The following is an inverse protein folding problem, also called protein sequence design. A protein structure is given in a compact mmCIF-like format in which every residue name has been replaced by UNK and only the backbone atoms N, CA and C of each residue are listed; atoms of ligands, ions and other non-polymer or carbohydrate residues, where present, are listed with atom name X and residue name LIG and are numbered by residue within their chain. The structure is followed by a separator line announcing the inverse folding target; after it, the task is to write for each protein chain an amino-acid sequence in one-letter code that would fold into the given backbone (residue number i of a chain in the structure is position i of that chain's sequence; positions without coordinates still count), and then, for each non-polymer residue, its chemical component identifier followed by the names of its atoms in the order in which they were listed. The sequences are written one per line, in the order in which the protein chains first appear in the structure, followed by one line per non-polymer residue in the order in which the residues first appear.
data_IF_475851593620
#
_entry.id   IF_475851593620
#
_cell.length_a   1.000
_cell.length_b   1.000
_cell.length_c   1.000
_cell.angle_alpha   90.00
_cell.angle_beta   90.00
_cell.angle_gamma   90.00
#
_symmetry.space_group_name_H-M   'P 1'
#
loop_
_entity.id
_entity.type
_entity.pdbx_description
1 polymer ?
#
# COMPACT_ATOMS: atom_id res chain seq x y z
N UNK A 1 -10.48 3.20 6.45
CA UNK A 1 -11.26 1.79 5.64
C UNK A 1 -9.75 1.65 5.41
N UNK A 2 -8.57 1.62 6.38
CA UNK A 2 -7.24 1.27 5.87
C UNK A 2 -7.12 -0.28 5.30
N UNK A 3 -7.87 -0.83 6.13
CA UNK A 3 -8.34 -2.48 5.62
C UNK A 3 -9.53 -2.55 4.77
N UNK A 4 -9.11 -2.36 3.17
CA UNK A 4 -9.96 -3.26 1.91
C UNK A 4 -10.17 -4.05 2.15
N UNK A 5 -11.51 -4.42 1.27
CA UNK A 5 -12.48 -6.25 0.75
C UNK A 5 -11.29 -6.93 0.15
N UNK A 6 -12.24 -8.12 0.12
CA UNK A 6 -11.27 -9.37 -0.49
C UNK A 6 -10.90 -9.18 -1.48
N UNK A 7 -9.87 -10.33 -2.33
CA UNK A 7 -9.44 -10.29 -3.42
C UNK A 7 -10.41 -9.89 -4.71
N UNK A 8 -9.75 -9.44 -5.94
CA UNK A 8 -11.10 -9.15 -6.76
C UNK A 8 -12.14 -7.82 -6.66
N UNK A 9 -11.85 -7.38 -5.66
CA UNK A 9 -12.97 -6.05 -4.92
C UNK A 9 -12.45 -4.43 -5.76
N UNK A 10 -13.19 -3.93 -6.11
CA UNK A 10 -12.80 -2.69 -6.41
C UNK A 10 -12.18 -1.67 -5.21
N UNK A 11 -12.47 -1.87 -4.32
CA UNK A 11 -11.65 -1.21 -3.41
C UNK A 11 -10.50 -1.28 -3.18
N UNK A 12 -9.72 0.06 -3.01
CA UNK A 12 -8.55 0.04 -2.79
C UNK A 12 -8.09 -0.19 -1.54
N UNK A 13 -6.88 0.03 -1.42
CA UNK A 13 -5.92 -0.37 0.09
C UNK A 13 -5.48 -1.33 0.32
N UNK A 14 -5.42 -1.80 1.55
CA UNK A 14 -4.53 -2.86 1.97
C UNK A 14 -5.57 -4.20 2.01
N UNK A 15 -5.84 -5.06 1.00
CA UNK A 15 -6.50 -6.37 1.40
C UNK A 15 -6.88 -7.15 2.07
N UNK A 16 -7.94 -7.44 2.35
CA UNK A 16 -7.92 -8.62 3.71
C UNK A 16 -7.11 -10.06 3.92
N UNK A 17 -7.17 -10.32 2.91
CA UNK A 17 -6.17 -11.37 2.06
C UNK A 17 -4.53 -10.76 2.58
N UNK A 18 -4.42 -9.70 2.49
CA UNK A 18 -2.59 -9.03 2.99
C UNK A 18 -2.55 -9.41 4.40
N UNK A 19 -3.56 -8.93 5.37
CA UNK A 19 -3.98 -9.02 6.64
C UNK A 19 -3.83 -10.54 7.07
N UNK A 20 -4.70 -11.17 6.54
CA UNK A 20 -4.72 -12.57 6.77
C UNK A 20 -3.02 -13.23 6.61
N UNK A 21 -2.76 -12.84 5.69
CA UNK A 21 -1.22 -13.63 5.51
C UNK A 21 -0.11 -13.03 6.53
N UNK A 22 -0.12 -11.65 6.34
CA UNK A 22 0.43 -11.30 7.61
C UNK A 22 0.69 -11.30 9.06
N UNK A 23 -0.97 -12.16 9.47
CA UNK A 23 -1.09 -12.27 10.93
C UNK A 23 -0.74 -14.04 10.95
N UNK A 24 -0.78 -14.76 9.54
CA UNK A 24 -0.57 -15.95 9.49
C UNK A 24 1.26 -16.01 9.69
N UNK A 25 1.74 -15.29 9.13
CA UNK A 25 3.38 -15.04 8.98
C UNK A 25 3.93 -14.81 10.73
N UNK A 26 3.33 -14.00 11.50
CA UNK A 26 3.50 -13.81 12.82
C UNK A 26 3.34 -15.38 13.86
N UNK A 27 2.52 -16.49 13.21
CA UNK A 27 2.22 -17.46 13.70
C UNK A 27 2.97 -18.69 13.05
N UNK A 28 3.81 -18.48 11.57
CA UNK A 28 4.48 -19.31 10.99
C UNK A 28 6.03 -19.22 11.80
N UNK A 29 6.26 -17.85 11.88
CA UNK A 29 7.74 -16.99 12.42
C UNK A 29 7.86 -18.36 14.35
N UNK A 30 6.47 -18.27 15.12
CA UNK A 30 6.83 -18.82 16.75
C UNK A 30 6.66 -20.66 15.85
N UNK A 31 6.27 -20.65 14.59
CA UNK A 31 6.26 -22.54 13.96
C UNK A 31 7.43 -22.58 13.61
N UNK A 32 8.16 -21.81 12.76
CA UNK A 32 10.06 -21.79 12.04
C UNK A 32 10.47 -22.20 12.88
N UNK A 33 10.43 -22.31 14.44
CA UNK A 33 11.07 -22.72 15.46
C UNK A 33 10.84 -24.82 15.58
N UNK A 34 9.80 -24.80 14.72
CA UNK A 34 9.54 -26.29 15.17
C UNK A 34 9.53 -27.08 14.41
N UNK A 35 10.42 -26.46 13.11
CA UNK A 35 10.83 -27.08 11.52
C UNK A 35 10.08 -27.83 10.73
N UNK A 36 8.70 -27.02 10.91
CA UNK A 36 7.88 -27.88 9.74
C UNK A 36 7.33 -26.55 8.87
N UNK A 37 7.62 -26.45 7.96
CA UNK A 37 7.07 -25.66 7.22
C UNK A 37 8.10 -25.20 5.62
N UNK A 38 6.65 -24.89 4.93
CA UNK A 38 6.73 -24.82 3.09
C UNK A 38 7.35 -23.59 2.60
N UNK A 39 8.62 -23.47 2.19
CA UNK A 39 9.12 -22.14 1.78
C UNK A 39 8.17 -21.27 1.03
N UNK A 40 6.93 -21.47 -0.12
CA UNK A 40 6.22 -21.06 -0.24
C UNK A 40 5.51 -19.90 0.34
N UNK A 41 5.09 -20.40 1.44
CA UNK A 41 3.81 -19.83 2.73
C UNK A 41 4.74 -18.67 3.02
N UNK A 42 6.32 -18.69 3.15
CA UNK A 42 7.28 -18.11 3.96
C UNK A 42 7.35 -16.74 2.85
N UNK A 43 7.67 -16.97 2.03
CA UNK A 43 8.07 -16.13 1.00
C UNK A 43 6.65 -15.13 -0.04
N UNK A 44 5.62 -15.69 0.05
CA UNK A 44 4.28 -15.11 0.46
C UNK A 44 4.29 -14.08 1.07
N UNK A 45 4.57 -14.52 2.62
CA UNK A 45 3.95 -13.74 4.16
C UNK A 45 5.04 -12.76 3.93
N UNK A 46 6.57 -13.02 3.42
CA UNK A 46 7.65 -11.79 3.18
C UNK A 46 7.18 -10.74 2.57
N UNK A 47 6.43 -10.82 1.01
CA UNK A 47 6.16 -10.14 0.15
C UNK A 47 4.78 -9.12 0.85
N UNK A 48 3.76 -9.74 1.07
CA UNK A 48 2.33 -9.33 1.85
C UNK A 48 2.76 -8.15 2.70
N UNK A 49 3.92 -8.75 3.86
CA UNK A 49 4.30 -7.84 4.65
C UNK A 49 5.16 -6.52 4.45
N UNK A 50 6.30 -7.04 3.22
CA UNK A 50 6.81 -5.89 2.33
C UNK A 50 5.85 -4.90 2.09
N UNK A 51 5.21 -5.36 1.29
CA UNK A 51 4.06 -4.36 0.18
C UNK A 51 3.02 -3.37 1.55
N UNK A 52 2.74 -4.02 2.22
CA UNK A 52 1.86 -3.53 3.62
C UNK A 52 2.71 -1.83 3.85
N UNK A 53 3.96 -2.54 4.77
CA UNK A 53 5.18 -1.91 4.89
C UNK A 53 5.35 -0.59 3.96
N UNK A 54 5.34 -0.64 2.57
CA UNK A 54 5.99 0.01 1.85
C UNK A 54 4.67 1.04 1.52
N UNK A 55 3.58 0.66 1.44
CA UNK A 55 2.13 1.70 1.79
C UNK A 55 2.04 2.30 2.69
N UNK A 56 2.69 1.50 3.96
CA UNK A 56 1.94 2.50 5.58
C UNK A 56 3.30 3.84 4.80
N UNK A 57 4.45 3.61 4.58
CA UNK A 57 5.33 4.79 4.42
C UNK A 57 5.21 5.88 3.59
N UNK A 58 4.39 5.21 2.25
CA UNK A 58 3.73 6.23 1.02
C UNK A 58 3.01 6.89 1.70
N UNK A 59 2.04 6.74 2.29
CA UNK A 59 0.93 7.45 3.27
C UNK A 59 1.49 8.25 4.00
N UNK A 60 2.44 7.83 4.95
CA UNK A 60 3.19 8.69 6.07
C UNK A 60 3.98 9.60 5.19
N UNK A 61 5.09 9.51 4.81
CA UNK A 61 5.05 10.84 3.78
C UNK A 61 4.49 11.94 3.25
N UNK A 62 3.11 11.25 2.85
CA UNK A 62 2.16 11.97 2.42
C UNK A 62 1.92 13.07 3.14
N UNK A 63 1.05 11.85 3.99
CA UNK A 63 0.33 13.03 5.83
C UNK A 63 1.67 13.83 6.22
N UNK A 64 2.60 14.11 6.30
CA UNK A 64 4.12 14.71 5.99
C UNK A 64 4.02 16.00 5.41
N UNK A 65 3.78 15.62 4.29
CA UNK A 65 3.99 17.01 3.29
C UNK A 65 2.81 17.83 3.36
N UNK A 66 1.40 16.71 3.78
CA UNK A 66 0.33 17.77 4.07
C UNK A 66 0.66 18.53 5.23
N UNK A 67 1.12 17.93 5.90
CA UNK A 67 1.15 18.99 7.42
C UNK A 67 2.22 19.85 7.26
N UNK A 68 3.17 20.26 6.44
CA UNK A 68 4.58 21.19 6.18
C UNK A 68 3.85 22.13 5.57
N UNK A 69 2.23 22.31 4.69
CA UNK A 69 1.55 22.93 4.23
C UNK A 69 0.37 23.76 5.15
N UNK A 70 0.70 23.41 6.42
CA UNK A 70 -0.21 24.10 7.38
C UNK A 70 -1.39 23.31 7.66
N UNK A 71 -1.53 21.93 6.94
CA UNK A 71 -3.05 21.22 7.45
C UNK A 71 -2.94 20.70 9.29
N UNK A 72 -3.92 20.01 9.54
CA UNK A 72 -3.75 19.27 11.10
C UNK A 72 -3.11 18.07 10.33
N UNK A 73 -2.37 17.20 11.47
CA UNK A 73 -1.43 15.97 11.29
C UNK A 73 -2.73 15.09 10.87
N UNK A 74 -3.68 14.91 11.80
CA UNK A 74 -4.90 14.17 11.86
C UNK A 74 -5.73 14.09 10.73
N UNK A 75 -6.04 15.52 10.17
CA UNK A 75 -6.27 15.06 9.08
C UNK A 75 -5.77 15.51 7.76
N UNK A 76 -4.60 15.52 7.71
CA UNK A 76 -3.84 15.07 6.74
C UNK A 76 -3.41 13.58 6.38
N UNK A 77 -3.80 12.83 7.48
CA UNK A 77 -3.48 11.74 7.63
C UNK A 77 -4.92 10.64 7.13
N UNK A 78 -5.82 11.54 7.65
CA UNK A 78 -7.56 10.91 7.25
C UNK A 78 -7.26 10.82 5.83
N UNK A 79 -7.19 12.08 5.17
CA UNK A 79 -6.81 12.34 3.90
C UNK A 79 -6.56 11.75 3.17
N UNK A 80 -5.22 11.30 3.23
CA UNK A 80 -3.76 10.01 2.45
C UNK A 80 -4.84 8.92 2.51
N UNK A 81 -4.95 8.42 4.11
CA UNK A 81 -5.70 7.39 4.03
C UNK A 81 -6.74 7.27 2.87
N UNK A 82 -7.55 8.22 2.92
CA UNK A 82 -8.93 7.71 2.01
C UNK A 82 -8.59 7.79 0.56
N UNK A 83 -8.07 8.83 0.50
CA UNK A 83 -6.85 8.66 -1.19
C UNK A 83 -6.51 7.16 -1.63
N UNK A 84 -5.41 6.72 -0.56
CA UNK A 84 -4.98 5.41 -0.94
C UNK A 84 -6.09 4.17 -0.83
N UNK A 85 -6.85 3.99 0.05
CA UNK A 85 -7.80 3.57 0.05
C UNK A 85 -9.29 3.54 -1.06
N UNK A 86 -8.93 4.92 -1.77
CA UNK A 86 -10.04 5.26 -2.57
C UNK A 86 -11.43 5.19 -2.00
N UNK A 87 -11.61 5.63 -0.98
CA UNK A 87 -12.84 5.29 -0.15
C UNK A 87 -13.98 7.13 -0.26
N UNK A 88 -13.08 7.73 -1.16
CA UNK A 88 -13.77 9.09 -1.41
C UNK A 88 -14.20 10.12 -0.78
N UNK A 89 -14.06 9.74 0.41
CA UNK A 89 -14.24 10.86 1.90
C UNK A 89 -12.89 11.72 1.81
N UNK A 90 -13.43 13.14 1.57
CA UNK A 90 -12.78 14.29 1.45
C UNK A 90 -12.76 15.65 2.50
N UNK A 91 -11.95 15.75 3.54
CA UNK A 91 -12.36 16.60 4.31
C UNK A 91 -12.44 18.27 3.82
N UNK A 92 -12.60 19.29 4.03
CA UNK A 92 -12.54 20.79 3.73
C UNK A 92 -11.08 20.90 3.94
N UNK A 93 -9.85 20.91 3.25
CA UNK A 93 -8.60 21.11 3.57
C UNK A 93 -8.19 22.49 2.52
N UNK A 94 -7.30 23.15 2.53
CA UNK A 94 -6.89 24.17 1.71
C UNK A 94 -5.95 23.09 0.87
N UNK A 95 -6.54 23.26 -0.64
CA UNK A 95 -5.82 22.05 -1.10
C UNK A 95 -5.35 22.89 -2.59
N UNK A 96 -4.00 23.28 -2.05
CA UNK A 96 -2.72 23.89 -2.94
C UNK A 96 -2.64 23.10 -4.54
N UNK A 97 -2.42 22.81 -6.02
CA UNK A 97 -2.15 22.40 -6.70
C UNK A 97 -1.37 21.34 -6.72
N UNK A 98 -0.23 20.99 -5.94
CA UNK A 98 1.01 20.26 -5.72
C UNK A 98 0.23 19.32 -4.94
N UNK A 99 -0.87 19.54 -3.26
CA UNK A 99 -1.64 18.71 -2.85
C UNK A 99 -2.30 18.01 -3.58
N UNK A 100 -3.09 18.45 -5.01
CA UNK A 100 -3.98 17.51 -5.59
C UNK A 100 -3.03 16.70 -6.42
N UNK A 101 -2.18 16.96 -7.18
CA UNK A 101 -1.14 16.51 -7.49
C UNK A 101 -0.95 14.66 -6.63
N UNK A 102 -0.21 15.12 -5.68
CA UNK A 102 -0.14 13.76 -4.79
C UNK A 102 -1.17 13.11 -4.41
N UNK A 103 -2.46 13.97 -4.56
CA UNK A 103 -3.49 12.76 -3.98
C UNK A 103 -4.03 11.61 -5.22
N UNK A 104 -3.91 12.65 -6.44
CA UNK A 104 -4.00 11.78 -7.47
C UNK A 104 -3.08 10.56 -7.57
N UNK A 105 -1.91 10.84 -7.40
CA UNK A 105 -1.27 9.38 -7.47
C UNK A 105 -1.01 8.71 -6.56
N UNK A 106 -1.73 9.10 -5.11
CA UNK A 106 -2.37 8.51 -4.01
C UNK A 106 -3.09 7.22 -4.04
N UNK A 107 -4.12 7.70 -5.35
CA UNK A 107 -5.62 7.14 -5.70
C UNK A 107 -4.93 5.73 -6.22
N UNK A 108 -4.26 6.63 -7.43
CA UNK A 108 -3.40 5.32 -8.59
C UNK A 108 -2.86 4.51 -8.30
N UNK A 109 -1.95 4.68 -6.58
CA UNK A 109 -1.37 3.67 -6.58
C UNK A 109 -2.07 2.92 -5.45
N UNK A 110 -2.56 3.30 -4.64
CA UNK A 110 -4.20 2.87 -4.13
C UNK A 110 -4.90 1.67 -4.65
N UNK A 111 -5.42 2.25 -6.13
CA UNK A 111 -6.04 1.16 -6.91
C UNK A 111 -5.22 0.03 -8.14
N UNK A 112 -4.22 0.68 -7.99
CA UNK A 112 -3.26 -0.43 -9.34
C UNK A 112 -2.56 -1.72 -8.30
N UNK A 113 -2.32 -0.84 -7.21
CA UNK A 113 -1.65 -1.78 -5.79
C UNK A 113 -0.05 -1.89 -6.40
N UNK A 114 0.61 -1.09 -4.92
CA UNK A 114 2.21 -1.07 -5.32
C UNK A 114 2.75 -2.04 -5.78
N UNK A 115 2.72 -3.39 -5.38
CA UNK A 115 2.95 -4.54 -5.73
C UNK A 115 3.05 -4.83 -7.26
N UNK A 116 1.77 -4.44 -7.80
CA UNK A 116 1.55 -5.09 -9.22
C UNK A 116 2.47 -3.79 -10.00
N UNK A 117 2.52 -2.37 -9.67
CA UNK A 117 3.13 -2.08 -9.93
C UNK A 117 4.21 -1.60 -10.40
N UNK A 118 5.20 -2.36 -8.92
CA UNK A 118 6.69 -2.35 -9.09
C UNK A 118 6.42 -3.52 -9.74
N UNK A 119 6.15 -4.77 -10.27
CA UNK A 119 6.04 -5.59 -11.03
C UNK A 119 6.22 -5.17 -12.27
N UNK A 120 4.98 -4.53 -12.65
CA UNK A 120 4.64 -4.30 -14.25
C UNK A 120 6.32 -3.03 -14.57
N UNK A 121 6.77 -2.02 -13.74
CA UNK A 121 7.84 -1.67 -14.04
C UNK A 121 9.51 -2.61 -14.25
N UNK A 122 9.21 -3.67 -13.47
CA UNK A 122 10.22 -4.49 -13.43
C UNK A 122 10.50 -5.51 -14.75
N UNK A 123 8.61 -5.51 -15.04
CA UNK A 123 8.97 -6.49 -16.16
C UNK A 123 9.11 -5.25 -17.46
N UNK A 124 9.14 -4.45 -17.18
CA UNK A 124 9.07 -3.07 -18.62
C UNK A 124 10.68 -3.07 -18.81
N UNK A 125 11.38 -2.90 -17.48
CA UNK A 125 13.25 -3.27 -17.50
C UNK A 125 13.30 -4.21 -18.24
N UNK A 126 12.75 -5.54 -17.94
CA UNK A 126 13.36 -6.76 -18.38
C UNK A 126 13.19 -6.37 -19.71
N UNK A 127 12.18 -6.18 -20.67
CA UNK A 127 12.01 -5.88 -21.82
C UNK A 127 12.79 -5.20 -22.46
N UNK A 128 12.97 -4.53 -22.33
CA UNK A 128 13.95 -3.04 -22.70
C UNK A 128 15.36 -3.77 -23.05
N UNK A 129 15.91 -4.66 -21.70
CA UNK A 129 17.35 -5.51 -22.16
C UNK A 129 16.99 -6.66 -23.20
N UNK A 130 15.84 -7.01 -23.93
CA UNK A 130 16.27 -8.16 -24.82
C UNK A 130 15.42 -7.98 -26.00
N UNK A 131 15.80 -6.49 -26.61
CA UNK A 131 15.64 -5.77 -27.61
C UNK A 131 16.95 -5.84 -28.10
N UNK A 132 17.04 -6.76 -29.30
CA UNK A 132 18.98 -6.55 -29.85
C UNK A 132 18.57 -5.12 -30.69
#
# INVERSE_FOLDING_TARGET
MFIGVCMFSTSGGIKVYRLIMLLKSIGIAVRKKLGIESEEDVREALISSLTISLSFMIVFISALIFTFYGNSFIDSLFQCISAYSTVGLSLNLNLNITLKSILIVLMLLGRVEIFTFLVAISRYKQRQATIP
#
